data_IF_116819099167
#
_entry.id   IF_116819099167
#
_cell.length_a   1.000
_cell.length_b   1.000
_cell.length_c   1.000
_cell.angle_alpha   90.00
_cell.angle_beta   90.00
_cell.angle_gamma   90.00
#
_symmetry.space_group_name_H-M   'P 1'
#
loop_
_entity.id
_entity.type
_entity.pdbx_description
1 polymer ?
#
# COMPACT_ATOMS: atom_id res chain seq x y z
N UNK A 1 -5.35 -0.75 16.11
CA UNK A 1 -4.42 -1.62 15.80
C UNK A 1 -3.53 -0.90 14.45
N UNK A 2 -2.55 -0.79 14.07
CA UNK A 2 -2.20 -0.14 13.22
C UNK A 2 -2.18 -0.27 11.88
N UNK A 3 -3.46 0.32 11.07
CA UNK A 3 -3.79 0.63 9.80
C UNK A 3 -2.52 0.55 9.37
N UNK A 4 -2.88 -0.05 7.44
CA UNK A 4 -1.80 -0.19 6.46
C UNK A 4 -2.68 1.76 6.20
N UNK A 5 -1.86 2.35 5.74
CA UNK A 5 -2.30 3.96 4.77
C UNK A 5 -2.24 3.91 3.55
N UNK A 6 -2.58 2.09 2.95
CA UNK A 6 -2.53 2.29 1.23
C UNK A 6 -4.20 1.60 0.88
N UNK A 7 -4.88 2.70 0.06
CA UNK A 7 -5.76 2.53 -0.21
C UNK A 7 -6.37 1.74 -1.48
N UNK A 8 -5.83 1.65 -2.16
CA UNK A 8 -5.32 0.79 -3.52
C UNK A 8 -3.56 0.50 -4.44
N UNK A 9 -3.51 -1.13 -4.03
CA UNK A 9 -2.42 -1.32 -5.44
C UNK A 9 -2.59 -1.75 -6.69
N UNK A 10 -1.62 -0.96 -7.14
CA UNK A 10 -1.78 -0.53 -8.48
C UNK A 10 -0.22 -0.69 -9.49
N UNK A 11 -0.51 -1.51 -10.65
CA UNK A 11 1.14 -1.55 -11.72
C UNK A 11 0.71 -1.11 -12.87
N UNK A 12 1.89 -0.30 -13.46
CA UNK A 12 1.50 -0.17 -14.76
C UNK A 12 2.19 -1.54 -15.85
N UNK A 13 1.26 -1.19 -16.52
CA UNK A 13 1.81 -2.67 -17.49
C UNK A 13 3.15 -2.02 -18.64
N UNK A 14 3.93 -2.99 -18.77
CA UNK A 14 5.50 -2.67 -19.52
C UNK A 14 4.95 -2.04 -21.42
N UNK A 15 3.58 -2.94 -21.58
CA UNK A 15 3.83 -3.18 -23.45
C UNK A 15 2.87 -1.65 -23.83
N UNK A 16 2.01 -0.96 -22.63
CA UNK A 16 0.65 0.13 -22.94
C UNK A 16 0.69 0.93 -21.97
N UNK A 17 1.64 0.70 -21.20
CA UNK A 17 2.01 2.10 -19.66
C UNK A 17 0.62 2.19 -18.81
N UNK A 18 -0.34 1.47 -19.61
CA UNK A 18 -1.79 2.01 -18.69
C UNK A 18 -1.62 1.62 -17.33
N UNK A 19 -2.14 1.92 -16.28
CA UNK A 19 -2.12 1.12 -15.00
C UNK A 19 -3.36 0.05 -14.71
N UNK A 20 -3.13 -1.10 -14.12
CA UNK A 20 -4.10 -1.50 -13.41
C UNK A 20 -3.79 -2.09 -12.01
N UNK A 21 -5.45 -2.24 -11.03
CA UNK A 21 -5.47 -2.26 -10.11
C UNK A 21 -4.89 -4.21 -9.72
N UNK A 22 -4.43 -4.34 -8.69
CA UNK A 22 -4.25 -5.30 -8.13
C UNK A 22 -5.13 -6.09 -7.09
N UNK A 23 -5.67 -6.98 -7.12
CA UNK A 23 -6.75 -7.14 -6.42
C UNK A 23 -6.58 -7.06 -4.74
N UNK A 24 -5.02 -7.53 -4.52
CA UNK A 24 -4.59 -8.14 -3.17
C UNK A 24 -3.70 -7.67 -2.85
N UNK A 25 -3.27 -7.19 -1.68
CA UNK A 25 -1.82 -6.96 -1.12
C UNK A 25 -0.83 -8.02 -1.12
N UNK A 26 -1.60 -9.28 -1.38
CA UNK A 26 -0.05 -10.50 -1.34
C UNK A 26 0.13 -10.61 -3.09
N UNK A 27 -0.75 -10.27 -3.52
CA UNK A 27 -0.39 -10.45 -5.31
C UNK A 27 0.50 -9.38 -5.51
N UNK A 28 0.09 -8.08 -4.86
CA UNK A 28 1.23 -6.91 -5.22
C UNK A 28 2.41 -6.89 -4.96
N UNK A 29 2.57 -7.81 -3.50
CA UNK A 29 3.74 -7.80 -2.69
C UNK A 29 4.85 -9.21 -3.77
N UNK A 30 3.76 -10.28 -4.39
CA UNK A 30 4.13 -11.29 -5.32
C UNK A 30 5.03 -10.29 -6.08
N UNK A 31 4.29 -9.89 -6.78
CA UNK A 31 4.66 -8.82 -8.05
C UNK A 31 5.89 -8.16 -8.00
N UNK A 32 5.62 -7.36 -7.06
CA UNK A 32 6.87 -6.22 -6.23
C UNK A 32 8.22 -7.33 -6.37
N UNK A 33 7.95 -8.49 -5.68
CA UNK A 33 9.69 -8.96 -5.44
C UNK A 33 9.86 -9.57 -7.00
N UNK A 34 9.36 -9.65 -7.76
CA UNK A 34 9.80 -10.55 -9.06
C UNK A 34 9.85 -9.27 -10.37
N UNK A 35 9.35 -7.87 -10.08
CA UNK A 35 8.84 -6.96 -10.86
C UNK A 35 9.82 -7.07 -11.99
N UNK A 36 11.51 -6.82 -11.52
CA UNK A 36 12.80 -6.98 -11.76
C UNK A 36 13.32 -7.85 -12.72
N UNK A 37 12.80 -8.67 -12.69
CA UNK A 37 13.15 -9.97 -13.84
C UNK A 37 11.75 -10.28 -14.40
N UNK A 38 10.55 -10.13 -14.39
CA UNK A 38 9.30 -10.36 -14.89
C UNK A 38 8.47 -9.17 -15.00
N UNK A 39 8.44 -8.30 -15.71
CA UNK A 39 7.92 -7.19 -16.00
C UNK A 39 6.64 -7.31 -16.45
N UNK A 40 5.26 -6.39 -15.88
CA UNK A 40 4.45 -7.05 -15.64
C UNK A 40 2.79 -6.56 -16.95
N UNK A 41 2.34 -7.24 -17.51
CA UNK A 41 1.77 -7.00 -18.90
C UNK A 41 0.11 -7.49 -19.07
N UNK A 42 -0.72 -6.75 -19.42
CA UNK A 42 -1.94 -6.94 -18.79
C UNK A 42 -2.51 -8.43 -19.02
N UNK A 43 -1.83 -9.12 -20.11
CA UNK A 43 -2.05 -10.48 -20.22
C UNK A 43 -2.28 -11.36 -18.55
N UNK A 44 -0.94 -10.67 -17.87
CA UNK A 44 -0.82 -11.06 -16.59
C UNK A 44 -1.94 -10.47 -15.76
N UNK A 45 -2.54 -9.59 -15.67
CA UNK A 45 -3.98 -9.54 -15.36
C UNK A 45 -4.93 -10.31 -15.36
N UNK A 46 -5.23 -10.83 -16.51
CA UNK A 46 -5.80 -12.21 -16.73
C UNK A 46 -6.18 -13.48 -15.77
N UNK A 47 -5.77 -13.12 -14.61
CA UNK A 47 -5.83 -14.19 -13.35
C UNK A 47 -6.49 -13.29 -12.61
N UNK A 48 -6.95 -12.41 -12.87
CA UNK A 48 -8.00 -11.77 -11.86
C UNK A 48 -9.41 -10.72 -12.54
N UNK A 49 -8.72 -10.58 -13.99
CA UNK A 49 -9.31 -10.05 -14.72
C UNK A 49 -9.65 -10.76 -16.02
N UNK A 50 -10.78 -11.77 -16.53
CA UNK A 50 -10.13 -12.38 -17.75
C UNK A 50 -10.11 -11.85 -18.92
N UNK A 51 -10.96 -10.75 -19.46
CA UNK A 51 -11.18 -10.01 -20.82
C UNK A 51 -10.33 -8.92 -20.88
N UNK A 52 -9.01 -8.53 -19.90
CA UNK A 52 -8.22 -7.24 -19.90
C UNK A 52 -7.19 -7.86 -20.91
N UNK A 53 -7.49 -6.79 -21.60
CA UNK A 53 -5.87 -6.39 -22.96
C UNK A 53 -5.45 -4.90 -22.88
N UNK A 54 -4.57 -4.91 -23.79
CA UNK A 54 -3.74 -3.19 -24.13
C UNK A 54 -4.51 -2.51 -24.64
N UNK A 55 -5.66 -2.56 -24.87
CA UNK A 55 -6.84 -1.58 -25.57
C UNK A 55 -7.33 -1.33 -24.28
N UNK A 56 -8.06 -1.97 -23.60
CA UNK A 56 -9.30 -1.47 -22.71
C UNK A 56 -8.24 -0.08 -21.82
N UNK A 57 -9.26 0.49 -21.47
CA UNK A 57 -8.69 1.88 -20.96
C UNK A 57 -7.60 1.36 -19.78
N UNK A 58 -6.85 2.78 -18.94
CA UNK A 58 -6.45 2.51 -17.58
C UNK A 58 -7.32 2.87 -16.20
N UNK A 59 -6.71 1.58 -15.95
CA UNK A 59 -7.84 1.50 -14.38
C UNK A 59 -7.46 2.54 -13.46
N UNK A 60 -6.59 3.61 -13.97
CA UNK A 60 -6.84 5.01 -13.25
C UNK A 60 -6.11 6.01 -14.06
N UNK A 61 -6.12 6.66 -14.08
CA UNK A 61 -5.66 7.76 -14.32
C UNK A 61 -5.11 9.25 -13.37
N UNK A 62 -3.62 9.73 -13.74
CA UNK A 62 -3.38 10.54 -13.13
C UNK A 62 -3.52 11.77 -12.90
N UNK A 63 -4.85 12.20 -12.22
CA UNK A 63 -5.56 13.10 -12.61
C UNK A 63 -5.33 14.01 -11.12
N UNK A 64 -4.53 13.58 -10.30
CA UNK A 64 -4.15 14.81 -9.10
C UNK A 64 -5.42 14.02 -8.03
N UNK A 65 -6.25 12.74 -8.20
CA UNK A 65 -6.77 12.72 -6.98
C UNK A 65 -6.56 11.78 -6.07
N UNK A 66 -5.04 11.52 -6.05
CA UNK A 66 -4.28 10.04 -5.77
C UNK A 66 -3.07 10.60 -5.09
N UNK A 67 -2.90 10.24 -4.36
CA UNK A 67 -1.22 10.41 -4.40
C UNK A 67 -0.73 9.23 -4.19
N UNK A 68 0.14 9.15 -5.18
CA UNK A 68 1.08 7.80 -5.41
C UNK A 68 2.49 7.62 -4.89
N UNK A 69 2.33 6.42 -4.84
CA UNK A 69 4.07 5.97 -3.97
C UNK A 69 4.49 4.80 -4.93
N UNK A 70 5.51 4.76 -5.56
CA UNK A 70 6.19 3.59 -5.98
C UNK A 70 7.12 2.68 -5.53
N UNK A 71 7.03 1.59 -4.60
CA UNK A 71 8.02 0.90 -4.27
C UNK A 71 9.26 0.49 -5.09
N UNK A 72 10.54 0.50 -4.84
CA UNK A 72 11.58 -0.11 -5.34
C UNK A 72 11.24 -1.56 -5.66
N UNK A 73 11.31 -2.12 -6.96
CA UNK A 73 11.79 -3.39 -7.39
C UNK A 73 12.39 -4.53 -6.48
N UNK A 74 12.14 -5.31 -6.55
CA UNK A 74 12.49 -6.73 -5.50
C UNK A 74 12.48 -6.50 -4.15
N UNK A 75 11.49 -5.53 -3.93
CA UNK A 75 11.60 -5.49 -1.88
C UNK A 75 10.71 -7.01 -1.66
N UNK A 76 11.19 -8.05 -0.75
CA UNK A 76 10.94 -9.28 -0.58
C UNK A 76 9.42 -9.74 0.15
N UNK A 77 8.73 -10.29 -0.44
CA UNK A 77 6.93 -10.81 -0.23
C UNK A 77 7.84 -11.23 1.54
N UNK A 78 6.94 -10.94 2.69
CA UNK A 78 6.87 -10.73 4.04
C UNK A 78 7.23 -12.53 4.37
N UNK A 79 7.71 -12.75 5.46
CA UNK A 79 7.60 -14.52 5.81
C UNK A 79 6.35 -14.77 6.01
N UNK A 80 5.79 -16.11 5.76
CA UNK A 80 4.38 -16.28 6.18
C UNK A 80 3.76 -15.74 7.34
N UNK A 81 2.87 -15.38 7.69
CA UNK A 81 1.76 -14.90 8.49
C UNK A 81 2.71 -13.52 9.33
N UNK A 82 3.82 -12.88 8.71
CA UNK A 82 4.46 -11.39 8.99
C UNK A 82 3.43 -10.25 7.97
N UNK A 83 3.18 -9.35 8.50
CA UNK A 83 3.32 -8.07 7.59
C UNK A 83 3.72 -7.29 7.38
N UNK A 84 4.33 -6.86 6.27
CA UNK A 84 4.66 -5.46 5.97
C UNK A 84 3.93 -3.85 5.75
N UNK A 85 3.86 -3.17 6.77
CA UNK A 85 3.01 -2.17 7.25
C UNK A 85 3.53 -0.85 6.45
N UNK A 86 2.59 0.03 5.95
CA UNK A 86 3.56 0.94 5.29
C UNK A 86 2.60 2.04 6.39
N UNK A 87 3.05 3.22 6.77
CA UNK A 87 2.60 4.65 7.29
C UNK A 87 3.22 5.60 6.80
N UNK A 88 2.31 6.22 6.04
CA UNK A 88 2.28 7.87 5.43
C UNK A 88 2.52 8.64 6.47
N UNK A 89 3.61 9.45 6.13
CA UNK A 89 3.76 10.72 7.16
C UNK A 89 3.23 12.10 6.84
N UNK A 90 2.64 13.18 7.17
CA UNK A 90 2.38 14.19 6.63
C UNK A 90 2.93 14.87 5.33
N UNK A 91 2.76 15.88 4.62
CA UNK A 91 3.62 16.14 3.67
C UNK A 91 4.12 17.38 4.49
N UNK A 92 5.59 17.61 3.96
CA UNK A 92 6.74 18.46 4.28
C UNK A 92 7.29 17.67 5.23
N UNK A 93 7.48 16.57 5.55
CA UNK A 93 8.46 16.01 6.55
C UNK A 93 9.83 15.68 5.84
N UNK A 94 10.66 15.26 6.57
CA UNK A 94 11.94 14.48 5.71
C UNK A 94 12.38 12.83 5.39
N UNK A 95 10.89 12.54 5.41
CA UNK A 95 10.82 11.28 5.02
C UNK A 95 9.42 10.98 4.49
N UNK A 96 9.31 10.16 3.25
CA UNK A 96 7.53 10.16 3.03
C UNK A 96 6.73 8.77 4.28
N UNK A 97 7.35 7.75 4.48
CA UNK A 97 6.67 7.25 4.75
C UNK A 97 7.59 6.43 6.47
N UNK A 98 7.21 5.41 6.85
CA UNK A 98 8.05 4.85 7.76
C UNK A 98 7.35 3.31 7.43
N UNK A 99 8.51 2.14 7.56
CA UNK A 99 7.99 0.82 7.30
C UNK A 99 8.03 0.20 8.55
N UNK A 100 6.99 -0.83 8.88
CA UNK A 100 7.10 -1.90 9.66
C UNK A 100 6.96 -3.51 9.52
N UNK A 101 7.26 -3.88 10.08
CA UNK A 101 6.70 -5.49 10.48
C UNK A 101 6.48 -5.62 11.27
N UNK A 102 4.71 -6.87 11.48
CA UNK A 102 4.34 -7.24 12.63
C UNK A 102 4.63 -8.26 12.04
N UNK A 103 4.90 -9.03 13.02
CA UNK A 103 5.34 -10.58 13.71
C UNK A 103 3.85 -11.45 14.10
N UNK A 104 3.30 -12.41 13.84
CA UNK A 104 2.32 -13.12 13.90
C UNK A 104 1.95 -13.06 15.56
N UNK A 105 2.71 -13.08 16.06
CA UNK A 105 2.61 -12.93 17.45
C UNK A 105 2.24 -11.37 17.96
N UNK A 106 2.02 -10.40 16.37
CA UNK A 106 1.22 -9.08 17.15
C UNK A 106 2.44 -8.20 17.08
N UNK A 107 4.02 -8.27 17.49
CA UNK A 107 4.59 -7.61 17.92
C UNK A 107 5.62 -7.01 16.78
N UNK A 108 5.89 -5.88 17.06
CA UNK A 108 6.06 -4.57 15.95
C UNK A 108 7.69 -4.24 15.75
N UNK A 109 8.37 -4.18 14.13
CA UNK A 109 9.70 -3.68 14.37
C UNK A 109 9.79 -3.24 13.31
N UNK A 110 10.57 -2.03 13.67
CA UNK A 110 11.16 -0.71 12.86
C UNK A 110 12.91 -0.71 11.99
N UNK A 111 13.68 -1.99 12.65
CA UNK A 111 14.48 -2.05 11.70
C UNK A 111 15.31 -3.44 11.83
N UNK A 112 15.99 -3.68 11.17
CA UNK A 112 16.39 -5.22 10.83
C UNK A 112 17.18 -5.39 12.24
N UNK A 113 17.89 -4.89 12.85
CA UNK A 113 18.71 -5.05 14.24
C UNK A 113 17.80 -5.65 15.09
N UNK A 114 16.19 -5.25 14.94
CA UNK A 114 15.23 -5.91 16.01
C UNK A 114 14.56 -6.95 15.82
N UNK A 115 14.54 -6.93 14.16
CA UNK A 115 14.09 -8.46 13.50
C UNK A 115 15.29 -9.63 13.69
N UNK A 116 16.07 -9.06 13.36
CA UNK A 116 17.54 -10.02 14.15
C UNK A 116 17.51 -10.51 15.55
N UNK A 117 17.64 -9.66 16.32
CA UNK A 117 17.49 -10.00 17.89
C UNK A 117 16.39 -11.11 18.44
N UNK A 118 15.29 -10.52 17.37
CA UNK A 118 13.92 -11.22 17.95
C UNK A 118 13.83 -12.85 17.08
N UNK A 119 14.43 -12.44 15.81
CA UNK A 119 14.23 -14.71 15.71
C UNK A 119 15.57 -15.10 16.49
N UNK A 120 16.56 -14.70 16.64
CA UNK A 120 17.54 -14.71 17.89
C UNK A 120 16.95 -15.56 19.11
N UNK A 121 15.75 -14.75 19.72
CA UNK A 121 15.59 -14.93 20.95
C UNK A 121 14.19 -15.82 21.04
N UNK A 122 13.95 -16.12 19.40
CA UNK A 122 12.44 -16.60 19.20
C UNK A 122 12.65 -17.91 18.10
N UNK A 123 13.07 -19.39 18.39
CA UNK A 123 13.53 -20.16 17.73
C UNK A 123 12.36 -20.89 17.22
N UNK A 124 11.61 -20.99 17.09
CA UNK A 124 10.19 -20.99 16.78
C UNK A 124 9.78 -20.54 15.52
N UNK A 125 10.59 -19.34 15.12
CA UNK A 125 10.05 -18.91 13.89
C UNK A 125 11.36 -19.74 12.85
N UNK A 126 11.56 -20.77 12.83
CA UNK A 126 12.50 -21.73 12.22
C UNK A 126 12.30 -21.71 10.89
N UNK A 127 13.46 -20.94 9.79
CA UNK A 127 12.95 -21.22 8.34
C UNK A 127 12.53 -19.84 7.96
N UNK A 128 12.09 -18.47 8.45
CA UNK A 128 12.32 -17.29 8.72
C UNK A 128 13.49 -16.73 8.27
N UNK A 129 13.90 -16.31 6.97
CA UNK A 129 15.16 -15.62 6.98
C UNK A 129 15.26 -13.93 6.89
N UNK A 130 16.19 -13.32 7.36
CA UNK A 130 17.14 -12.16 7.56
C UNK A 130 16.43 -11.46 5.57
N UNK A 131 16.60 -12.00 5.06
CA UNK A 131 16.49 -11.94 3.54
C UNK A 131 14.88 -11.34 2.95
N UNK A 132 14.26 -11.60 3.75
CA UNK A 132 12.51 -11.43 3.60
C UNK A 132 12.35 -10.28 4.62
N UNK A 133 12.87 -9.63 4.93
CA UNK A 133 12.70 -8.33 5.54
C UNK A 133 13.18 -7.20 4.47
N UNK A 134 12.80 -5.56 4.55
CA UNK A 134 12.91 -4.67 3.90
C UNK A 134 12.54 -3.50 4.54
N UNK A 135 13.24 -2.74 4.68
CA UNK A 135 12.88 -1.45 5.51
C UNK A 135 12.90 -0.09 4.48
N UNK A 136 13.18 -0.25 3.03
CA UNK A 136 13.08 0.47 2.47
C UNK A 136 11.58 1.02 2.39
N UNK A 137 12.04 2.31 1.94
CA UNK A 137 10.62 3.46 1.61
C UNK A 137 10.22 3.65 -0.18
N UNK A 138 8.94 3.38 -0.32
CA UNK A 138 8.38 3.61 -1.39
C UNK A 138 8.69 5.40 -1.67
N UNK A 139 8.88 5.72 -2.91
CA UNK A 139 9.59 6.93 -3.71
C UNK A 139 7.79 7.55 -3.86
N UNK A 140 7.49 8.93 -3.40
CA UNK A 140 6.72 9.71 -3.66
C UNK A 140 7.22 10.14 -4.68
N UNK A 141 5.90 10.34 -6.31
CA UNK A 141 5.68 10.65 -7.17
C UNK A 141 6.00 12.43 -7.44
N UNK A 142 5.54 12.69 -6.03
CA UNK A 142 4.99 14.54 -6.10
C UNK A 142 6.58 14.70 -5.78
N UNK A 143 7.23 15.78 -6.67
CA UNK A 143 9.09 16.35 -6.66
C UNK A 143 9.04 17.42 -4.82
N UNK A 144 7.76 17.59 -4.60
CA UNK A 144 8.02 18.50 -2.95
C UNK A 144 7.61 17.94 -1.61
N UNK A 145 6.72 16.26 -1.77
CA UNK A 145 6.55 15.74 -0.81
C UNK A 145 7.57 16.04 0.42
N UNK A 146 8.52 15.61 0.28
CA UNK A 146 9.79 15.20 1.13
C UNK A 146 10.51 16.76 0.95
N UNK A 147 10.94 17.42 2.37
CA UNK A 147 12.02 18.47 2.26
C UNK A 147 13.15 17.92 2.52
N UNK A 148 13.85 18.55 0.66
CA UNK A 148 14.99 18.51 0.98
C UNK A 148 15.25 19.01 2.12
N UNK A 149 16.68 18.40 2.97
CA UNK A 149 17.50 19.21 3.83
C UNK A 149 17.90 20.46 3.42
N UNK A 150 17.50 21.55 3.50
CA UNK A 150 18.84 22.34 3.41
C UNK A 150 20.37 22.52 4.22
N UNK A 151 20.61 21.86 3.18
CA UNK A 151 22.30 21.88 3.81
C UNK A 151 22.91 23.47 4.68
N UNK A 152 22.99 23.50 5.56
CA UNK A 152 24.10 24.40 6.06
C UNK A 152 24.79 24.65 5.64
N UNK A 153 24.96 25.40 4.79
CA UNK A 153 26.23 25.95 3.88
C UNK A 153 27.06 27.11 4.85
N UNK A 154 27.52 26.79 5.85
CA UNK A 154 29.14 27.36 5.90
C UNK A 154 29.36 28.68 4.72
N UNK A 155 29.37 29.88 5.43
CA UNK A 155 29.96 30.79 4.41
C UNK A 155 31.62 30.28 3.61
N UNK A 156 31.88 31.09 2.35
CA UNK A 156 31.19 32.13 1.90
C UNK A 156 32.03 32.12 0.31
N UNK A 157 31.44 32.92 -0.80
CA UNK A 157 32.28 33.33 -1.61
C UNK A 157 31.24 34.32 -2.75
N UNK A 158 30.68 34.96 -2.66
CA UNK A 158 30.08 35.76 -4.27
C UNK A 158 30.58 35.26 -5.28
N UNK A 159 29.61 34.85 -6.28
CA UNK A 159 29.77 35.64 -7.59
C UNK A 159 28.40 35.54 -8.46
N UNK A 160 27.53 36.50 -8.68
CA UNK A 160 26.56 36.95 -9.60
C UNK A 160 26.92 36.00 -10.78
N UNK A 161 25.46 35.03 -10.99
CA UNK A 161 24.97 34.73 -12.58
C UNK A 161 24.03 34.05 -12.29
N UNK A 162 22.80 34.70 -13.26
CA UNK A 162 21.48 34.13 -13.08
C UNK A 162 21.38 33.06 -13.84
N UNK A 163 20.81 31.75 -13.33
CA UNK A 163 20.46 30.77 -14.00
C UNK A 163 18.61 30.82 -14.17
N UNK A 164 18.19 30.56 -15.64
CA UNK A 164 17.21 30.45 -15.68
C UNK A 164 16.93 29.18 -15.59
N UNK A 165 15.48 28.67 -15.22
CA UNK A 165 14.88 27.26 -15.09
C UNK A 165 14.75 27.14 -16.52
N UNK A 166 14.94 26.04 -16.85
CA UNK A 166 14.84 25.07 -17.94
C UNK A 166 13.84 23.95 -17.72
N UNK A 167 12.54 23.82 -18.14
CA UNK A 167 12.03 22.63 -17.63
C UNK A 167 12.63 21.33 -17.55
N UNK A 168 12.29 20.67 -16.72
CA UNK A 168 12.90 19.08 -15.93
C UNK A 168 12.72 18.16 -17.37
N UNK A 169 11.70 18.49 -18.90
CA UNK A 169 11.30 17.24 -19.43
C UNK A 169 12.37 17.19 -20.12
N UNK A 170 13.47 17.99 -20.29
CA UNK A 170 14.55 17.80 -21.50
C UNK A 170 15.50 16.85 -20.91
N UNK A 171 15.58 16.82 -19.60
CA UNK A 171 16.84 15.96 -18.83
C UNK A 171 16.59 14.71 -18.82
N UNK A 172 15.23 14.16 -18.97
CA UNK A 172 15.48 12.67 -19.05
C UNK A 172 15.61 12.17 -20.40
N UNK A 173 15.42 13.23 -21.51
CA UNK A 173 16.07 12.38 -22.84
C UNK A 173 17.05 13.14 -22.99
N UNK A 174 17.93 13.72 -22.02
CA UNK A 174 19.39 14.17 -22.50
C UNK A 174 19.96 12.79 -22.50
N UNK A 175 20.09 12.37 -21.11
CA UNK A 175 21.38 10.86 -21.32
C UNK A 175 20.77 10.17 -22.48
N UNK A 176 20.27 9.96 -23.34
CA UNK A 176 19.86 9.05 -24.42
C UNK A 176 20.97 9.86 -25.75
N UNK A 177 21.25 10.62 -25.52
CA UNK A 177 22.13 11.46 -26.75
C UNK A 177 23.41 11.52 -26.97
N UNK A 178 24.31 10.50 -26.43
CA UNK A 178 25.46 10.52 -26.30
C UNK A 178 26.25 8.89 -26.26
N UNK A 179 26.19 8.52 -27.28
CA UNK A 179 26.94 7.02 -28.11
C UNK A 179 26.40 6.82 -29.54
N UNK A 180 27.25 8.12 -30.35
CA UNK A 180 26.83 7.11 -31.68
C UNK A 180 28.60 7.64 -32.52
N UNK A 181 29.10 6.30 -32.24
CA UNK A 181 30.39 6.46 -33.50
C UNK A 181 30.95 4.57 -33.47
N UNK A 182 30.56 4.42 -34.25
CA UNK A 182 31.07 2.93 -35.33
C UNK A 182 31.17 1.56 -34.83
N UNK A 183 30.26 0.61 -35.22
CA UNK A 183 30.37 -0.42 -35.65
C UNK A 183 31.94 -1.82 -35.34
N UNK A 184 31.04 -3.17 -35.44
CA UNK A 184 30.18 -3.63 -35.03
C UNK A 184 30.87 -5.23 -34.27
N UNK A 185 30.48 -5.79 -33.89
CA UNK A 185 30.87 -6.68 -33.55
C UNK A 185 29.68 -8.06 -32.54
N UNK A 186 29.54 -9.25 -32.56
CA UNK A 186 28.46 -9.79 -32.04
C UNK A 186 28.34 -10.21 -30.95
N UNK A 187 27.14 -9.99 -29.53
CA UNK A 187 26.82 -11.15 -28.82
C UNK A 187 25.58 -9.77 -28.15
N UNK A 188 24.60 -10.58 -27.78
CA UNK A 188 23.15 -10.31 -27.38
C UNK A 188 23.67 -9.00 -25.84
N UNK A 189 23.20 -7.99 -26.10
CA UNK A 189 23.14 -6.83 -24.75
C UNK A 189 21.77 -7.22 -24.57
N UNK A 190 20.88 -7.52 -23.39
CA UNK A 190 19.77 -7.73 -22.49
C UNK A 190 19.91 -6.07 -22.80
N UNK A 191 18.92 -5.65 -22.95
CA UNK A 191 18.05 -4.31 -23.23
C UNK A 191 17.78 -4.47 -21.62
N UNK A 192 18.37 -3.09 -20.90
CA UNK A 192 18.29 -2.57 -19.45
C UNK A 192 16.51 -1.97 -19.40
N UNK A 193 16.14 -3.73 -18.73
CA UNK A 193 14.27 -3.12 -18.19
C UNK A 193 14.36 -1.71 -17.97
N UNK A 194 13.57 -0.98 -18.52
CA UNK A 194 13.10 0.42 -16.99
C UNK A 194 12.23 -0.42 -16.58
N UNK A 195 12.55 -0.13 -14.99
CA UNK A 195 11.78 -0.99 -14.12
C UNK A 195 10.19 -0.23 -14.09
N UNK A 196 9.45 -1.53 -14.42
CA UNK A 196 7.96 -1.10 -14.25
C UNK A 196 7.73 -0.51 -13.23
N UNK A 197 6.82 0.05 -12.76
CA UNK A 197 6.66 1.25 -11.09
C UNK A 197 5.54 0.31 -11.26
N UNK A 198 5.73 0.05 -9.78
CA UNK A 198 4.80 -0.56 -9.02
C UNK A 198 4.46 0.22 -7.83
N UNK A 199 3.23 0.93 -7.97
CA UNK A 199 2.70 1.60 -7.40
C UNK A 199 1.51 1.35 -5.93
N UNK A 200 1.38 2.22 -5.05
CA UNK A 200 0.24 2.36 -4.23
C UNK A 200 -0.47 3.61 -4.24
N UNK A 201 -1.62 3.86 -3.92
CA UNK A 201 -2.32 4.85 -3.71
C UNK A 201 -3.08 4.92 -2.46
N UNK A 202 -2.78 6.23 -2.03
CA UNK A 202 -3.57 6.89 -0.60
C UNK A 202 -4.52 7.62 -0.87
N UNK A 203 -6.10 7.95 -0.28
CA UNK A 203 -7.21 8.63 -0.65
C UNK A 203 -6.74 9.93 0.43
N UNK A 204 -6.87 11.08 -0.20
CA UNK A 204 -6.42 12.19 0.18
C UNK A 204 -7.37 12.91 1.51
N UNK A 205 -7.32 12.19 2.26
CA UNK A 205 -7.84 12.35 3.47
C UNK A 205 -8.05 13.85 3.78
N UNK A 206 -9.26 14.15 3.46
CA UNK A 206 -10.07 15.65 4.41
C UNK A 206 -11.23 15.70 3.42
N UNK A 207 -12.33 14.46 3.28
CA UNK A 207 -13.54 14.45 4.06
C UNK A 207 -14.09 13.61 5.06
N UNK A 208 -14.38 13.88 5.63
CA UNK A 208 -15.70 13.23 6.56
C UNK A 208 -16.64 12.63 6.20
N UNK A 209 -16.85 11.33 5.24
CA UNK A 209 -17.75 10.38 5.03
C UNK A 209 -18.30 9.83 6.46
N UNK A 210 -19.42 10.90 7.02
CA UNK A 210 -20.72 10.35 7.70
C UNK A 210 -21.43 8.73 7.31
N UNK A 211 -21.00 7.74 7.21
CA UNK A 211 -21.53 6.57 6.83
C UNK A 211 -22.78 6.39 7.75
N UNK A 212 -23.96 7.04 7.37
CA UNK A 212 -25.13 6.85 7.96
C UNK A 212 -25.42 5.10 8.12
N UNK A 213 -24.76 4.55 9.22
CA UNK A 213 -25.87 3.24 9.70
C UNK A 213 -27.29 3.36 9.40
N UNK A 214 -27.97 3.00 9.06
CA UNK A 214 -29.39 2.35 9.61
C UNK A 214 -29.33 1.16 8.73
N UNK A 215 -29.59 -0.13 9.55
CA UNK A 215 -30.13 0.08 10.57
C UNK A 215 -31.13 -0.94 10.31
N UNK A 216 -30.81 -2.45 10.28
CA UNK A 216 -31.43 -3.54 10.19
C UNK A 216 -31.59 -4.25 11.33
N UNK A 217 -32.39 -4.18 12.35
CA UNK A 217 -32.77 -4.91 13.26
C UNK A 217 -34.22 -5.02 13.43
N UNK A 218 -34.72 -6.32 13.24
CA UNK A 218 -35.44 -7.51 13.89
C UNK A 218 -36.40 -6.50 14.91
N UNK A 219 -37.80 -7.16 14.33
CA UNK A 219 -39.06 -7.43 15.13
C UNK A 219 -39.14 -7.52 16.62
N UNK A 220 -39.24 -6.26 17.33
CA UNK A 220 -40.28 -6.49 18.48
C UNK A 220 -41.57 -6.22 18.58
N UNK A 221 -42.11 -7.32 19.34
CA UNK A 221 -43.89 -7.83 19.93
C UNK A 221 -44.05 -6.37 20.38
N UNK A 222 -45.53 -6.35 19.69
CA UNK A 222 -46.15 -5.09 20.70
C UNK A 222 -46.77 -5.53 21.61
N UNK A 223 -46.81 -5.22 23.00
CA UNK A 223 -47.38 -5.47 23.88
C UNK A 223 -48.43 -4.27 24.52
N UNK A 224 -49.52 -4.25 23.87
CA UNK A 224 -50.84 -3.28 24.63
C UNK A 224 -51.30 -3.27 25.77
N UNK A 225 -51.41 -2.58 26.93
CA UNK A 225 -51.79 -2.54 28.33
C UNK A 225 -53.22 -2.29 27.80
N UNK A 226 -53.77 -2.70 28.82
CA UNK A 226 -54.86 -2.27 29.64
C UNK A 226 -55.03 -1.76 31.25
N UNK A 227 -54.92 -0.87 31.74
CA UNK A 227 -55.63 -0.99 32.93
C UNK A 227 -56.96 -0.92 32.98
N UNK A 228 -57.70 -1.94 33.79
CA UNK A 228 -58.91 -1.50 34.90
C UNK A 228 -59.07 -2.12 36.08
N UNK A 229 -59.87 -1.59 37.48
CA UNK A 229 -59.85 -2.35 38.37
C UNK A 229 -61.17 -3.41 38.49
N UNK A 230 -61.14 -4.05 39.49
CA UNK A 230 -61.56 -4.43 40.71
C UNK A 230 -61.88 -5.82 41.24
N UNK A 231 -61.65 -5.76 43.00
CA UNK A 231 -61.34 -6.82 43.32
C UNK A 231 -62.95 -7.13 43.66
N UNK A 232 -62.86 -8.33 44.88
CA UNK A 232 -62.67 -9.11 45.54
C UNK A 232 -63.33 -10.51 44.90
N UNK A 233 -62.80 -11.20 46.04
CA UNK A 233 -63.87 -12.57 46.48
C UNK A 233 -63.53 -14.06 46.41
N UNK A 234 -63.40 -14.58 47.35
CA UNK A 234 -63.62 -16.16 47.78
C UNK A 234 -62.89 -17.27 47.37
N UNK A 235 -62.07 -17.71 48.39
CA UNK A 235 -62.45 -19.20 48.78
C UNK A 235 -61.72 -20.41 48.42
N UNK A 236 -61.33 -21.00 49.11
CA UNK A 236 -61.32 -22.44 49.78
C UNK A 236 -60.20 -23.78 49.10
N UNK A 237 -59.33 -24.31 49.72
CA UNK A 237 -58.66 -25.43 49.55
C UNK A 237 -58.81 -27.00 49.32
N UNK A 238 -58.86 -27.84 48.76
CA UNK A 238 -59.24 -29.04 48.86
C UNK A 238 -58.21 -30.01 47.83
N UNK A 239 -57.23 -30.14 48.88
CA UNK A 239 -56.75 -31.86 48.96
C UNK A 239 -56.74 -32.81 47.85
N UNK A 240 -55.72 -33.81 47.66
CA UNK A 240 -55.08 -35.15 47.27
C UNK A 240 -54.08 -34.79 46.58
N UNK A 241 -52.60 -35.64 47.00
CA UNK A 241 -52.99 -36.81 47.69
C UNK A 241 -53.35 -37.74 46.49
N UNK A 242 -52.14 -38.66 46.33
CA UNK A 242 -52.05 -39.82 45.68
C UNK A 242 -50.84 -40.20 45.46
N UNK A 243 -50.37 -41.08 45.64
CA UNK A 243 -49.18 -42.43 45.04
C UNK A 243 -48.24 -41.96 44.41
#
# INVERSE_FOLDING_TARGET
MLSDSVSAYTIQCADCLKWRFIPTKQKYEQIRETIAELPFCCETAREWRPEITCDDESDLVKDGSWRWAIDKPSIPKPPHGWQRILRIRAEGGIRFSDVYYVAPSGERFRSMVKIQSFLNEHPEYQGVTESQFSFLNPTPMEENYVRKRRATSAASHKMSGALVQVPMEENYKRKHRATSTDSPDMSGALVPVAATPISWVALDQMIDIYVGEEGNSTSEVEAEAPAESLGPGVDDPSAGSGC
#
